data_IF_356695461253
#
_entry.id   IF_356695461253
#
_cell.length_a   1.000
_cell.length_b   1.000
_cell.length_c   1.000
_cell.angle_alpha   90.00
_cell.angle_beta   90.00
_cell.angle_gamma   90.00
#
_symmetry.space_group_name_H-M   'P 1'
#
loop_
_entity.id
_entity.type
_entity.pdbx_description
1 polymer ?
#
# COMPACT_ATOMS: atom_id res chain seq x y z
N UNK A 1 -9.30 11.65 4.69
CA UNK A 1 -7.80 11.88 4.56
C UNK A 1 -7.16 10.66 3.87
N UNK A 2 -6.58 10.81 3.51
CA UNK A 2 -5.58 9.56 2.77
C UNK A 2 -4.16 9.59 3.34
N UNK A 3 -3.70 8.02 3.66
CA UNK A 3 -2.26 8.15 4.59
C UNK A 3 -1.38 7.14 3.48
N UNK A 4 -0.67 7.06 2.42
CA UNK A 4 0.08 6.40 1.18
C UNK A 4 1.23 6.35 2.70
N UNK A 5 1.61 5.26 2.81
CA UNK A 5 2.62 4.70 4.10
C UNK A 5 2.62 3.15 3.76
N UNK A 6 4.29 2.61 3.69
CA UNK A 6 4.44 1.17 3.17
C UNK A 6 3.65 0.28 4.70
N UNK A 7 3.46 0.85 5.97
CA UNK A 7 2.91 0.22 7.08
C UNK A 7 3.42 -0.83 7.49
N UNK A 8 4.40 -1.34 7.05
CA UNK A 8 5.07 -2.64 7.00
C UNK A 8 4.53 -3.79 8.24
N UNK A 9 5.14 -3.26 9.86
CA UNK A 9 4.55 -3.91 10.77
C UNK A 9 2.72 -3.64 11.04
N UNK A 10 2.71 -4.40 11.72
CA UNK A 10 0.74 -4.80 11.53
C UNK A 10 0.29 -3.75 13.05
N UNK A 11 1.18 -3.19 13.81
CA UNK A 11 0.87 -2.31 14.98
C UNK A 11 0.45 -0.86 14.08
N UNK A 12 1.01 -0.84 13.36
CA UNK A 12 1.39 0.54 12.67
C UNK A 12 -0.42 1.23 12.18
N UNK A 13 -0.99 -0.08 11.50
CA UNK A 13 -2.29 -0.36 10.92
C UNK A 13 -3.18 -0.24 12.25
N UNK A 14 -3.00 -1.25 13.05
CA UNK A 14 -3.81 -1.03 14.09
C UNK A 14 -3.95 0.45 14.85
N UNK A 15 -3.10 0.65 15.15
CA UNK A 15 -3.11 2.52 15.55
C UNK A 15 -3.74 3.27 14.72
N UNK A 16 -3.82 3.16 13.16
CA UNK A 16 -4.28 4.18 12.40
C UNK A 16 -6.16 4.19 12.36
N UNK A 17 -6.26 2.35 12.53
CA UNK A 17 -7.36 1.80 12.85
C UNK A 17 -8.47 2.74 14.20
N UNK A 18 -7.42 2.33 15.10
CA UNK A 18 -7.78 2.79 16.33
C UNK A 18 -8.03 4.28 16.43
N UNK A 19 -7.64 5.00 15.74
CA UNK A 19 -7.34 6.52 15.66
C UNK A 19 -8.45 7.21 14.91
N UNK A 20 -8.82 6.06 13.70
CA UNK A 20 -9.73 6.98 13.14
C UNK A 20 -10.89 6.31 14.01
N UNK A 21 -11.39 5.10 14.56
CA UNK A 21 -12.35 4.80 15.79
C UNK A 21 -12.67 5.61 16.79
N UNK A 22 -11.11 6.14 17.35
CA UNK A 22 -11.72 7.12 18.54
C UNK A 22 -12.10 8.81 18.15
N UNK A 23 -11.92 9.05 16.75
CA UNK A 23 -12.36 9.91 16.11
C UNK A 23 -14.10 9.91 15.09
N UNK A 24 -14.36 8.53 15.47
CA UNK A 24 -15.46 8.40 14.64
C UNK A 24 -15.69 8.13 13.27
N UNK A 25 -14.96 8.43 12.48
CA UNK A 25 -13.94 8.41 11.23
C UNK A 25 -14.49 6.68 10.82
N UNK A 26 -14.69 6.78 9.83
CA UNK A 26 -14.67 5.39 8.91
C UNK A 26 -13.42 4.79 8.45
N UNK A 27 -12.92 3.81 8.25
CA UNK A 27 -11.55 3.51 8.31
C UNK A 27 -11.85 2.32 7.04
N UNK A 28 -10.80 2.60 5.71
CA UNK A 28 -10.59 1.71 5.14
C UNK A 28 -9.01 1.44 4.41
N UNK A 29 -8.30 0.23 4.54
CA UNK A 29 -7.22 -0.43 4.37
C UNK A 29 -7.07 -0.67 2.93
N UNK A 30 -6.56 -0.04 1.93
CA UNK A 30 -5.73 -0.46 0.82
C UNK A 30 -5.00 -1.40 0.72
N UNK A 31 -4.35 -2.12 0.25
CA UNK A 31 -3.35 -3.06 0.17
C UNK A 31 -2.93 -2.91 -1.65
N UNK A 32 -2.06 -2.56 -2.29
CA UNK A 32 -1.29 -2.41 -2.98
C UNK A 32 -0.73 -3.53 -3.25
N UNK A 33 -0.95 -4.87 -3.58
CA UNK A 33 -0.23 -6.30 -3.73
C UNK A 33 0.21 -6.14 -5.07
N UNK A 34 1.86 -6.28 -4.95
CA UNK A 34 2.85 -6.20 -5.69
C UNK A 34 3.77 -7.49 -5.49
N UNK A 35 3.90 -7.79 -6.72
CA UNK A 35 4.92 -8.96 -7.19
C UNK A 35 6.36 -8.42 -6.45
N UNK A 36 7.20 -8.99 -6.06
CA UNK A 36 8.53 -8.63 -5.82
C UNK A 36 9.42 -8.47 -7.15
N UNK A 37 9.06 -9.08 -8.39
CA UNK A 37 10.23 -9.09 -9.36
C UNK A 37 9.70 -7.72 -10.43
N UNK A 38 8.20 -7.59 -10.14
CA UNK A 38 7.72 -6.32 -10.77
C UNK A 38 7.66 -4.58 -9.88
N UNK A 39 7.96 -4.61 -8.71
CA UNK A 39 8.77 -3.99 -7.40
C UNK A 39 10.09 -3.41 -8.08
N UNK A 40 10.72 -4.69 -7.88
CA UNK A 40 12.43 -4.70 -8.40
C UNK A 40 12.66 -4.04 -9.30
N UNK A 41 11.75 -4.37 -10.60
CA UNK A 41 11.43 -3.54 -12.28
C UNK A 41 11.56 -2.42 -12.29
N UNK A 42 10.68 -1.72 -11.48
CA UNK A 42 10.11 -0.44 -11.03
C UNK A 42 11.23 0.74 -10.33
N UNK A 43 11.99 0.11 -9.44
CA UNK A 43 13.12 0.96 -8.54
C UNK A 43 13.99 0.84 -9.48
N UNK A 44 14.36 -0.13 -9.85
CA UNK A 44 15.69 -0.19 -11.43
C UNK A 44 15.71 0.98 -13.00
N UNK A 45 13.75 0.68 -13.10
CA UNK A 45 13.78 2.11 -13.93
C UNK A 45 13.96 3.36 -13.37
N UNK A 46 13.33 3.57 -12.52
CA UNK A 46 13.40 4.85 -11.67
C UNK A 46 14.49 5.57 -11.69
N UNK A 47 15.22 4.63 -11.15
CA UNK A 47 17.14 4.78 -11.42
C UNK A 47 17.17 5.22 -12.22
N UNK A 48 16.96 4.55 -13.83
CA UNK A 48 17.23 4.95 -14.94
C UNK A 48 16.96 6.30 -15.41
N UNK A 49 15.45 6.59 -15.06
CA UNK A 49 14.97 7.77 -15.60
C UNK A 49 14.43 7.91 -14.53
N UNK A 50 14.90 8.73 -13.42
CA UNK A 50 13.82 9.45 -12.35
C UNK A 50 12.84 10.30 -12.00
N UNK A 51 11.90 9.78 -12.01
CA UNK A 51 10.29 10.37 -11.62
C UNK A 51 9.83 10.66 -10.48
N UNK A 52 10.88 10.20 -9.50
CA UNK A 52 10.37 9.94 -8.11
C UNK A 52 11.52 9.77 -7.29
N UNK A 53 11.79 10.38 -5.32
CA UNK A 53 13.20 9.35 -4.97
C UNK A 53 13.26 8.71 -5.11
N UNK A 54 14.33 7.79 -4.82
CA UNK A 54 15.17 6.60 -5.44
C UNK A 54 14.90 6.13 -3.93
N UNK A 55 14.90 5.01 -3.74
CA UNK A 55 14.63 3.96 -2.64
C UNK A 55 15.99 3.04 -2.45
N UNK A 56 16.75 2.74 -1.73
CA UNK A 56 18.09 2.08 -1.27
C UNK A 56 17.77 0.79 -1.33
N UNK A 57 18.72 0.08 -1.92
CA UNK A 57 18.57 -1.32 -1.85
C UNK A 57 18.61 -2.07 -0.02
N UNK A 58 19.35 -1.29 0.75
CA UNK A 58 19.14 -2.13 2.05
C UNK A 58 17.56 -1.61 2.86
N UNK A 59 17.20 -0.28 2.59
CA UNK A 59 15.82 -0.49 2.77
C UNK A 59 14.67 -0.56 1.94
N UNK A 60 14.93 -1.23 1.01
CA UNK A 60 13.66 -2.24 0.24
C UNK A 60 14.10 -3.57 1.09
N UNK A 61 15.03 -4.06 1.04
CA UNK A 61 15.33 -5.26 1.79
C UNK A 61 14.70 -5.51 3.41
N UNK A 62 15.27 -4.44 4.40
CA UNK A 62 14.14 -4.09 5.40
C UNK A 62 12.97 -4.09 5.76
N UNK A 63 12.31 -3.76 4.65
CA UNK A 63 10.89 -3.76 4.21
C UNK A 63 10.48 -5.11 4.17
N UNK A 64 11.25 -5.65 2.86
CA UNK A 64 10.63 -6.78 2.70
C UNK A 64 10.65 -7.86 3.94
N UNK A 65 11.61 -7.69 4.26
CA UNK A 65 12.15 -8.66 5.91
C UNK A 65 11.37 -8.30 7.05
N UNK A 66 10.78 -7.23 7.45
CA UNK A 66 9.59 -6.95 8.14
C UNK A 66 8.00 -6.75 7.79
N UNK A 67 7.74 -6.96 6.58
CA UNK A 67 6.26 -6.63 5.96
C UNK A 67 5.19 -8.02 6.74
N UNK A 68 4.46 -7.42 7.00
CA UNK A 68 3.41 -8.19 7.75
C UNK A 68 1.85 -7.55 6.84
N UNK A 69 1.89 -8.68 5.73
CA UNK A 69 0.55 -8.63 4.62
C UNK A 69 -0.39 -9.13 5.44
N UNK A 70 -1.17 -7.60 4.99
CA UNK A 70 -2.76 -7.72 6.11
C UNK A 70 -4.02 -8.34 5.53
N UNK A 71 -3.34 -10.01 5.10
CA UNK A 71 -4.19 -10.53 4.74
C UNK A 71 -5.78 -11.23 5.62
N UNK A 72 -5.51 -10.99 7.11
CA UNK A 72 -6.23 -10.90 8.20
C UNK A 72 -7.02 -9.55 8.26
N UNK A 73 -6.52 -8.32 7.90
CA UNK A 73 -7.67 -7.36 8.06
C UNK A 73 -8.58 -7.06 7.38
N UNK A 74 -8.95 -7.87 6.17
CA UNK A 74 -9.76 -7.59 5.26
C UNK A 74 -9.51 -6.24 4.32
N UNK A 75 -8.23 -6.08 3.92
CA UNK A 75 -7.79 -4.96 2.71
C UNK A 75 -8.83 -4.98 1.44
N UNK A 76 -8.93 -3.90 1.34
CA UNK A 76 -9.16 -3.57 -0.45
C UNK A 76 -8.22 -4.13 -1.00
N UNK A 77 -7.95 -5.13 -1.98
CA UNK A 77 -6.85 -5.33 -2.56
C UNK A 77 -6.63 -4.97 -3.97
N UNK A 78 -5.84 -4.46 -4.31
CA UNK A 78 -5.29 -3.28 -5.43
C UNK A 78 -4.35 -4.20 -6.04
N UNK A 79 -4.25 -5.08 -7.35
CA UNK A 79 -2.83 -5.65 -8.39
C UNK A 79 -2.18 -4.52 -8.64
N UNK A 80 -0.70 -4.35 -8.14
CA UNK A 80 -0.04 -3.63 -8.56
C UNK A 80 0.48 -3.13 -9.59
N UNK A 81 0.12 -4.22 -10.58
CA UNK A 81 0.38 -4.14 -11.93
C UNK A 81 -0.39 -2.88 -12.60
N UNK A 82 -1.49 -2.92 -11.99
CA UNK A 82 -2.78 -2.22 -12.67
C UNK A 82 -3.56 -0.78 -11.50
N UNK A 83 -2.27 -0.09 -10.70
CA UNK A 83 -2.45 0.84 -10.33
C UNK A 83 -2.43 2.11 -10.86
N UNK A 84 -2.45 2.01 -12.16
CA UNK A 84 -2.39 3.21 -13.37
C UNK A 84 -4.08 3.20 -14.29
N UNK A 85 -4.50 2.03 -13.86
CA UNK A 85 -5.63 1.54 -14.93
C UNK A 85 -6.92 2.19 -14.22
N UNK A 86 -7.82 3.19 -15.20
CA UNK A 86 -8.94 4.02 -14.48
C UNK A 86 -10.17 3.03 -13.72
N UNK A 87 -10.11 1.46 -14.33
CA UNK A 87 -11.45 0.84 -13.98
C UNK A 87 -10.65 -0.02 -12.59
N UNK A 88 -9.99 -0.09 -12.74
CA UNK A 88 -9.00 -0.55 -11.46
C UNK A 88 -9.47 0.52 -9.93
N UNK A 89 -9.32 1.68 -10.26
CA UNK A 89 -9.31 2.72 -9.57
C UNK A 89 -10.78 2.74 -9.00
N UNK A 90 -11.59 2.85 -10.22
CA UNK A 90 -13.19 3.32 -9.84
C UNK A 90 -13.47 2.56 -8.81
N UNK A 91 -12.93 1.17 -9.24
CA UNK A 91 -13.76 -0.40 -8.51
C UNK A 91 -13.06 -0.33 -6.91
N UNK A 92 -11.56 0.31 -6.80
CA UNK A 92 -11.38 0.33 -5.35
C UNK A 92 -12.39 1.61 -4.85
N UNK A 93 -12.81 2.48 -5.26
CA UNK A 93 -13.56 3.83 -4.67
C UNK A 93 -14.88 3.85 -4.16
N UNK A 94 -15.27 2.57 -5.67
CA UNK A 94 -16.56 1.69 -4.89
C UNK A 94 -16.33 0.69 -3.80
N UNK A 95 -15.31 0.14 -3.68
CA UNK A 95 -15.28 -0.89 -2.37
C UNK A 95 -15.40 0.08 -1.38
N UNK A 96 -14.29 1.01 -1.52
CA UNK A 96 -14.27 1.95 0.13
C UNK A 96 -15.59 2.89 0.51
N UNK A 97 -16.30 3.37 -0.68
CA UNK A 97 -18.16 3.54 -0.13
C UNK A 97 -18.93 2.65 0.51
N UNK A 98 -19.10 1.76 -0.22
CA UNK A 98 -19.63 0.25 0.76
C UNK A 98 -19.10 -0.16 1.56
N UNK A 99 -18.26 0.63 2.41
CA UNK A 99 -18.02 0.15 3.91
C UNK A 99 -18.75 1.45 5.35
#
# INVERSE_FOLDING_TARGET
MIVDDTGSPRFVRDAWRATAAAAGAPFALVWVRIAPELQRRRVLANRTEPARPDVTDAVLAEHAASFEPPETEEPVIVDGARTADASTVAAVVDAIRSR
#
